data_IF_618419870529
#
_entry.id   IF_618419870529
#
_cell.length_a   1.000
_cell.length_b   1.000
_cell.length_c   1.000
_cell.angle_alpha   90.00
_cell.angle_beta   90.00
_cell.angle_gamma   90.00
#
_symmetry.space_group_name_H-M   'P 1'
#
loop_
_entity.id
_entity.type
_entity.pdbx_description
1 polymer ?
#
# COMPACT_ATOMS: atom_id res chain seq x y z
N UNK A 1 8.56 25.97 0.49
CA UNK A 1 8.89 24.78 -0.66
C UNK A 1 9.80 24.06 0.93
N UNK A 2 9.00 22.44 0.90
CA UNK A 2 9.54 21.65 1.66
C UNK A 2 10.80 21.46 1.33
N UNK A 3 12.19 21.66 2.04
CA UNK A 3 13.28 21.08 1.88
C UNK A 3 13.23 19.84 1.95
N UNK A 4 14.48 19.58 0.53
CA UNK A 4 14.45 18.22 0.57
C UNK A 4 15.05 17.04 1.91
N UNK A 5 14.17 16.08 2.47
CA UNK A 5 14.72 15.43 3.67
C UNK A 5 15.63 14.07 3.27
N UNK A 6 17.02 14.02 3.17
CA UNK A 6 17.64 13.55 2.91
C UNK A 6 17.45 12.50 3.65
N UNK A 7 17.49 12.37 4.88
CA UNK A 7 17.33 10.99 5.83
C UNK A 7 15.52 10.42 5.54
N UNK A 8 14.87 10.71 5.22
CA UNK A 8 13.10 10.07 4.72
C UNK A 8 13.94 9.76 3.30
N UNK A 9 14.52 9.97 2.47
CA UNK A 9 15.44 9.55 1.15
C UNK A 9 15.81 8.35 1.28
N UNK A 10 16.59 7.96 2.16
CA UNK A 10 17.71 7.45 2.64
C UNK A 10 16.99 6.52 3.42
N UNK A 11 15.97 6.37 4.18
CA UNK A 11 14.94 5.30 4.76
C UNK A 11 14.18 4.37 3.79
N UNK A 12 13.75 5.96 2.62
CA UNK A 12 12.71 4.77 1.51
C UNK A 12 13.45 3.72 0.61
N UNK A 13 15.09 4.34 0.14
CA UNK A 13 15.65 3.27 -0.26
C UNK A 13 16.19 2.02 0.51
N UNK A 14 16.35 2.30 1.82
CA UNK A 14 16.75 1.19 2.53
C UNK A 14 15.95 0.32 2.79
N UNK A 15 14.39 0.71 2.95
CA UNK A 15 13.28 -0.27 2.72
C UNK A 15 13.14 -0.89 0.93
N UNK A 16 13.40 -0.03 -0.02
CA UNK A 16 13.80 -0.66 -1.00
C UNK A 16 14.34 -1.72 -1.26
N UNK A 17 15.58 -2.02 -0.62
CA UNK A 17 16.45 -3.04 -0.59
C UNK A 17 16.45 -4.07 -0.45
N UNK A 18 15.67 -3.71 1.26
CA UNK A 18 15.11 -4.55 2.09
C UNK A 18 13.94 -5.41 1.47
N UNK A 19 12.99 -5.04 1.06
CA UNK A 19 11.81 -5.23 -0.10
C UNK A 19 12.38 -6.00 -1.17
N UNK A 20 13.61 -5.74 -1.76
CA UNK A 20 14.15 -6.29 -2.94
C UNK A 20 14.85 -7.68 -2.21
N UNK A 21 15.85 -7.81 -1.03
CA UNK A 21 15.93 -9.15 -0.74
C UNK A 21 15.12 -9.98 -0.27
N UNK A 22 14.09 -9.66 0.41
CA UNK A 22 12.37 -10.44 0.88
C UNK A 22 11.92 -11.30 -0.19
N UNK A 23 12.07 -10.24 -1.71
CA UNK A 23 11.71 -11.20 -2.87
C UNK A 23 12.33 -11.87 -3.60
N UNK A 24 13.70 -12.16 -3.34
CA UNK A 24 14.73 -13.09 -3.50
C UNK A 24 14.74 -13.66 -3.13
N UNK A 25 14.76 -13.79 -1.39
CA UNK A 25 14.43 -14.81 -0.17
C UNK A 25 13.05 -16.06 -0.41
N UNK A 26 11.82 -14.91 -0.85
CA UNK A 26 10.69 -15.72 -1.63
C UNK A 26 11.01 -16.52 -2.50
N UNK A 27 11.31 -16.10 -3.65
CA UNK A 27 11.69 -16.68 -4.89
C UNK A 27 12.80 -18.00 -4.40
N UNK A 28 13.73 -17.69 -3.95
CA UNK A 28 14.65 -19.32 -3.43
C UNK A 28 13.70 -20.14 -2.39
N UNK A 29 13.11 -19.71 -1.94
CA UNK A 29 11.99 -20.40 -0.81
C UNK A 29 10.92 -21.38 -1.63
N UNK A 30 10.02 -20.49 -2.54
CA UNK A 30 9.18 -21.27 -3.57
C UNK A 30 9.98 -22.31 -4.46
N UNK A 31 11.49 -21.75 -5.25
CA UNK A 31 11.53 -22.75 -5.94
C UNK A 31 13.25 -23.84 -4.66
N UNK A 32 12.66 -24.35 -3.80
CA UNK A 32 13.64 -25.37 -3.14
C UNK A 32 12.71 -26.77 -3.23
N UNK A 33 11.34 -26.50 -3.73
CA UNK A 33 10.69 -27.90 -3.47
C UNK A 33 9.88 -27.93 -2.63
N UNK A 34 9.67 -27.42 -1.56
CA UNK A 34 8.69 -27.39 -0.35
C UNK A 34 7.52 -27.29 -0.74
N UNK A 35 7.09 -27.95 -0.05
CA UNK A 35 5.05 -28.37 -0.27
C UNK A 35 4.44 -26.95 -0.45
N UNK A 36 5.08 -26.10 0.64
CA UNK A 36 4.67 -24.99 1.09
C UNK A 36 5.05 -24.20 0.45
N UNK A 37 4.69 -22.66 -0.64
CA UNK A 37 5.19 -22.02 -1.47
C UNK A 37 5.35 -20.61 0.04
N UNK A 38 6.17 -19.59 -0.28
CA UNK A 38 6.04 -18.48 0.53
C UNK A 38 5.14 -17.57 -0.54
N UNK A 39 5.07 -17.39 -2.02
CA UNK A 39 4.16 -16.68 -2.51
C UNK A 39 2.98 -17.48 -2.69
N UNK A 40 1.95 -15.81 -1.80
CA UNK A 40 0.17 -16.19 -1.96
C UNK A 40 -0.14 -16.81 -3.35
N UNK A 41 -1.13 -17.92 -3.22
CA UNK A 41 -1.70 -18.66 -3.59
C UNK A 41 -2.58 -17.76 -4.85
N UNK A 42 -3.24 -16.62 -3.89
CA UNK A 42 -4.00 -14.91 -4.39
C UNK A 42 -3.28 -14.33 -5.68
N UNK A 43 -1.64 -14.17 -5.99
CA UNK A 43 -0.64 -13.70 -6.64
C UNK A 43 -1.06 -14.60 -8.09
N UNK A 44 -0.96 -16.04 -7.77
CA UNK A 44 -0.86 -16.79 -8.98
C UNK A 44 -2.14 -16.63 -9.86
N UNK A 45 -3.91 -16.36 -9.28
CA UNK A 45 -4.96 -15.91 -9.30
C UNK A 45 -5.15 -14.57 -9.86
N UNK A 46 -4.24 -13.77 -9.79
CA UNK A 46 -3.99 -12.34 -10.20
C UNK A 46 -3.12 -12.87 -11.74
N UNK A 47 -2.21 -13.35 -11.73
CA UNK A 47 -1.45 -13.66 -12.93
C UNK A 47 -1.82 -14.02 -13.95
N UNK A 48 -2.75 -15.56 -13.20
CA UNK A 48 -3.79 -15.88 -14.32
C UNK A 48 -4.82 -14.85 -15.25
N UNK A 49 -5.29 -14.10 -14.27
CA UNK A 49 -6.49 -13.12 -14.78
C UNK A 49 -5.95 -12.02 -15.02
N UNK A 50 -4.60 -11.15 -15.31
CA UNK A 50 -3.94 -10.57 -15.97
C UNK A 50 -3.81 -11.12 -17.49
N UNK A 51 -3.41 -12.43 -17.47
CA UNK A 51 -3.04 -12.97 -18.52
C UNK A 51 -4.40 -13.55 -19.25
N UNK A 52 -5.40 -13.75 -18.71
CA UNK A 52 -6.63 -13.60 -19.80
C UNK A 52 -6.62 -11.58 -20.21
N UNK A 53 -7.09 -10.90 -19.37
CA UNK A 53 -6.89 -9.40 -20.19
C UNK A 53 -6.25 -9.26 -21.11
N UNK A 54 -4.96 -9.30 -20.78
CA UNK A 54 -3.11 -9.28 -21.72
C UNK A 54 -3.74 -9.94 -23.65
N UNK A 55 -5.01 -10.59 -23.12
CA UNK A 55 -4.77 -11.54 -24.45
C UNK A 55 -6.80 -11.17 -24.36
N UNK A 56 -7.04 -9.96 -24.15
CA UNK A 56 -8.44 -9.54 -24.93
C UNK A 56 -9.25 -9.60 -24.26
N UNK A 57 -9.63 -10.60 -23.34
CA UNK A 57 -10.24 -11.66 -22.46
C UNK A 57 -11.10 -10.91 -21.22
N UNK A 58 -11.83 -11.19 -20.59
CA UNK A 58 -12.22 -10.60 -18.89
C UNK A 58 -11.58 -11.47 -17.68
N UNK A 59 -10.79 -10.99 -16.86
CA UNK A 59 -10.16 -11.07 -15.62
C UNK A 59 -11.44 -12.63 -15.06
N UNK A 60 -12.40 -12.33 -15.21
CA UNK A 60 -13.17 -13.39 -14.45
C UNK A 60 -13.44 -14.35 -15.53
N UNK A 61 -12.78 -14.95 -16.89
CA UNK A 61 -12.39 -16.17 -17.39
C UNK A 61 -11.64 -16.94 -16.49
N UNK A 62 -10.83 -16.86 -15.61
CA UNK A 62 -10.51 -17.30 -14.44
C UNK A 62 -11.23 -17.92 -13.66
N UNK A 63 -11.85 -19.16 -13.77
CA UNK A 63 -12.65 -19.44 -12.33
C UNK A 63 -12.74 -19.56 -11.10
N UNK A 64 -11.91 -18.65 -10.74
CA UNK A 64 -11.86 -18.81 -9.23
C UNK A 64 -11.34 -17.62 -8.45
N UNK A 65 -11.07 -16.41 -9.90
CA UNK A 65 -11.33 -14.82 -9.63
C UNK A 65 -12.46 -14.50 -8.86
N UNK A 66 -12.04 -13.49 -8.09
CA UNK A 66 -13.08 -13.13 -6.87
C UNK A 66 -13.15 -11.55 -6.75
N UNK A 67 -11.86 -11.17 -7.04
CA UNK A 67 -11.15 -9.82 -6.74
C UNK A 67 -11.91 -8.45 -7.74
N UNK A 68 -11.82 -7.75 -7.43
CA UNK A 68 -11.90 -6.21 -8.43
C UNK A 68 -11.01 -6.42 -9.51
N UNK A 69 -11.72 -6.25 -11.05
CA UNK A 69 -10.72 -6.36 -12.03
C UNK A 69 -9.42 -5.23 -12.01
N UNK A 70 -9.66 -4.74 -11.28
CA UNK A 70 -8.33 -3.23 -11.01
C UNK A 70 -7.02 -4.44 -10.40
N UNK A 71 -7.38 -5.51 -9.75
CA UNK A 71 -6.21 -6.08 -9.39
C UNK A 71 -5.95 -6.74 -10.25
N UNK A 72 -6.35 -7.02 -11.38
CA UNK A 72 -5.65 -8.03 -12.89
C UNK A 72 -5.08 -6.81 -13.45
N UNK A 73 -5.94 -5.81 -14.21
CA UNK A 73 -4.85 -4.60 -14.52
C UNK A 73 -3.71 -4.51 -14.03
N UNK A 74 -3.51 -4.29 -12.45
CA UNK A 74 -2.04 -3.85 -11.75
C UNK A 74 -0.84 -5.14 -12.21
N UNK A 75 -1.67 -5.94 -12.69
CA UNK A 75 -0.88 -6.99 -12.35
C UNK A 75 -0.34 -7.73 -14.31
N UNK A 76 -0.86 -6.82 -15.44
CA UNK A 76 -0.56 -6.82 -16.58
C UNK A 76 0.75 -6.86 -16.26
N UNK A 77 1.84 -6.77 -15.79
CA UNK A 77 2.95 -6.45 -16.16
C UNK A 77 3.40 -7.97 -15.73
N UNK A 78 2.89 -8.54 -15.32
CA UNK A 78 3.29 -10.00 -15.19
C UNK A 78 3.50 -10.96 -16.35
N UNK A 79 2.46 -11.24 -17.41
CA UNK A 79 2.55 -11.48 -18.69
C UNK A 79 3.62 -10.77 -19.81
N UNK A 80 3.28 -9.32 -19.92
CA UNK A 80 4.69 -8.33 -19.92
C UNK A 80 5.72 -8.28 -20.05
N UNK A 81 5.99 -9.03 -18.86
CA UNK A 81 7.50 -8.79 -17.79
C UNK A 81 7.98 -9.68 -17.83
N UNK A 82 7.27 -10.02 -16.93
CA UNK A 82 8.00 -11.42 -15.50
C UNK A 82 6.78 -11.64 -14.96
N UNK A 83 6.60 -12.99 -14.33
CA UNK A 83 5.69 -13.77 -13.30
C UNK A 83 5.65 -13.04 -12.20
N UNK A 84 7.15 -12.38 -11.73
CA UNK A 84 6.88 -11.98 -10.47
C UNK A 84 7.24 -10.54 -10.53
N UNK A 85 6.81 -9.84 -11.91
CA UNK A 85 6.93 -8.36 -11.47
C UNK A 85 5.99 -7.16 -10.87
N UNK A 86 4.92 -8.02 -10.71
CA UNK A 86 3.74 -7.07 -9.81
C UNK A 86 4.25 -7.17 -8.05
N UNK A 87 5.26 -8.12 -7.99
CA UNK A 87 5.40 -7.95 -6.70
C UNK A 87 6.10 -6.57 -6.84
N UNK A 88 6.88 -6.25 -7.44
CA UNK A 88 7.62 -4.87 -7.10
C UNK A 88 7.02 -3.56 -7.58
N UNK A 89 5.39 -3.63 -8.04
CA UNK A 89 4.30 -2.78 -8.24
C UNK A 89 4.19 -2.72 -6.53
N UNK A 90 3.38 -3.49 -6.03
CA UNK A 90 2.83 -4.00 -4.73
C UNK A 90 4.00 -3.44 -3.73
N UNK A 91 5.49 -3.24 -3.82
CA UNK A 91 6.88 -3.05 -3.03
C UNK A 91 6.70 -1.56 -2.72
N UNK A 92 6.52 -0.83 -4.69
CA UNK A 92 6.27 0.42 -4.72
C UNK A 92 5.31 1.28 -3.91
N UNK A 93 4.12 0.42 -3.92
CA UNK A 93 3.12 0.92 -3.05
C UNK A 93 3.65 0.95 -1.30
N UNK A 94 4.36 -0.01 -0.83
CA UNK A 94 4.96 -0.08 -0.04
C UNK A 94 5.56 0.63 0.33
N UNK A 95 6.83 0.95 -0.53
CA UNK A 95 7.46 2.97 0.11
C UNK A 95 6.86 3.80 -0.27
N UNK A 96 5.39 4.03 -1.05
CA UNK A 96 4.40 5.34 -1.07
C UNK A 96 3.50 4.87 0.51
N UNK A 97 3.57 4.20 1.50
CA UNK A 97 3.20 4.01 2.69
C UNK A 97 3.74 4.74 3.69
N UNK A 98 5.20 3.96 3.12
CA UNK A 98 6.04 4.77 4.24
C UNK A 98 6.33 6.00 4.37
N UNK A 99 6.40 6.75 2.88
CA UNK A 99 6.76 8.09 3.06
C UNK A 99 5.56 8.96 2.97
N UNK A 100 4.46 8.25 3.14
CA UNK A 100 2.93 9.19 3.78
C UNK A 100 2.87 8.84 5.34
N UNK A 101 3.25 7.56 5.52
CA UNK A 101 3.31 7.79 7.13
C UNK A 101 4.47 8.41 7.82
N UNK A 102 5.41 8.27 7.13
CA UNK A 102 6.21 9.79 8.09
C UNK A 102 5.55 11.14 7.80
N UNK A 103 5.11 11.57 6.94
CA UNK A 103 4.57 13.09 6.89
C UNK A 103 3.29 12.87 7.68
N UNK A 104 2.93 12.03 7.96
CA UNK A 104 1.54 11.85 9.10
C UNK A 104 2.68 11.72 10.38
N UNK A 105 3.55 11.11 10.77
CA UNK A 105 4.22 10.95 12.10
C UNK A 105 4.31 12.36 12.43
N UNK A 106 5.03 12.82 11.12
CA UNK A 106 6.42 14.53 11.50
C UNK A 106 4.63 15.66 11.36
N UNK A 107 3.69 15.35 10.87
CA UNK A 107 2.69 16.60 11.14
C UNK A 107 1.58 16.06 12.95
N UNK A 108 1.55 14.45 13.61
CA UNK A 108 1.42 14.87 14.48
C UNK A 108 2.51 15.30 15.72
N UNK A 109 3.46 14.74 15.38
CA UNK A 109 4.45 15.27 16.28
C UNK A 109 4.48 16.74 15.98
N UNK A 110 4.34 17.55 15.28
CA UNK A 110 4.26 19.10 15.20
C UNK A 110 3.17 19.52 16.03
N UNK A 111 1.98 18.55 15.62
CA UNK A 111 0.71 19.60 16.55
C UNK A 111 0.46 18.98 17.83
N UNK A 112 1.57 18.05 18.47
CA UNK A 112 1.86 17.84 19.96
C UNK A 112 2.51 19.09 20.53
N UNK A 113 2.81 19.90 20.21
CA UNK A 113 3.47 20.41 20.39
C UNK A 113 5.76 20.16 20.99
N UNK A 114 5.21 18.26 20.72
CA UNK A 114 6.77 18.28 20.86
C UNK A 114 8.04 18.57 20.03
N UNK A 115 8.47 19.57 20.62
CA UNK A 115 9.58 19.88 19.61
C UNK A 115 10.89 19.41 19.83
N UNK A 116 11.06 18.46 20.38
CA UNK A 116 12.68 17.74 20.48
C UNK A 116 12.74 16.58 20.05
N UNK A 117 11.85 16.20 19.32
CA UNK A 117 11.71 14.67 17.81
C UNK A 117 13.30 15.22 16.99
N UNK A 118 13.72 14.00 16.64
CA UNK A 118 14.59 14.09 15.28
C UNK A 118 14.22 13.01 14.37
N UNK A 119 14.59 13.27 13.39
CA UNK A 119 14.14 12.28 11.91
C UNK A 119 14.46 11.10 12.42
N UNK A 120 15.79 11.00 13.18
CA UNK A 120 15.99 9.42 13.19
C UNK A 120 14.50 8.74 14.38
N UNK A 121 14.03 9.79 15.07
CA UNK A 121 12.72 9.07 16.14
C UNK A 121 11.44 9.28 14.95
N UNK A 122 11.10 9.94 13.74
CA UNK A 122 10.22 9.50 12.61
C UNK A 122 10.32 8.06 12.34
N UNK A 123 11.75 8.14 11.74
CA UNK A 123 12.12 6.60 11.15
C UNK A 123 11.95 5.36 12.50
N UNK A 124 12.48 5.58 13.26
CA UNK A 124 12.33 4.19 13.91
C UNK A 124 10.54 4.17 14.13
N UNK A 125 9.82 5.14 14.73
CA UNK A 125 8.36 5.06 14.52
C UNK A 125 7.44 4.52 13.24
N UNK A 126 7.99 4.98 12.07
CA UNK A 126 7.93 4.63 10.78
C UNK A 126 8.09 3.05 10.41
N UNK A 127 9.47 2.44 11.19
CA UNK A 127 9.99 1.33 11.26
C UNK A 127 9.16 0.15 11.82
N UNK A 128 8.44 0.91 13.91
CA UNK A 128 7.51 -0.57 14.04
C UNK A 128 6.67 -1.33 13.00
N UNK A 129 5.79 -0.11 12.33
CA UNK A 129 4.76 -0.59 11.67
C UNK A 129 5.51 -1.19 9.81
N UNK A 130 6.46 -0.42 9.25
CA UNK A 130 7.06 -0.96 8.21
C UNK A 130 8.36 -2.23 7.91
N UNK A 131 8.66 -2.52 9.16
CA UNK A 131 9.41 -3.93 9.78
C UNK A 131 8.50 -4.58 10.88
N UNK A 132 7.14 -4.64 10.87
CA UNK A 132 6.03 -5.49 11.40
C UNK A 132 6.49 -6.75 10.29
N UNK A 133 6.79 -7.75 10.93
CA UNK A 133 7.00 -9.10 9.90
C UNK A 133 5.70 -9.48 9.11
N UNK A 134 4.53 -9.30 9.58
CA UNK A 134 3.41 -9.66 9.21
C UNK A 134 3.02 -8.65 7.71
N UNK A 135 3.40 -7.04 7.91
CA UNK A 135 3.49 -6.05 7.25
C UNK A 135 4.42 -6.22 5.87
N UNK A 136 5.77 -6.59 6.96
CA UNK A 136 6.95 -6.72 5.70
C UNK A 136 7.10 -8.28 4.76
N UNK A 137 6.29 -9.16 4.80
CA UNK A 137 5.80 -10.36 4.07
C UNK A 137 5.04 -10.16 3.16
N UNK A 138 3.80 -9.24 3.07
CA UNK A 138 2.59 -9.38 2.09
C UNK A 138 3.20 -8.77 1.08
N UNK A 139 3.81 -7.89 0.64
CA UNK A 139 4.04 -7.23 -0.80
C UNK A 139 4.85 -8.11 -1.45
N UNK A 140 5.74 -8.86 -0.78
CA UNK A 140 6.54 -9.94 -1.53
C UNK A 140 6.31 -11.64 -1.48
N UNK A 141 5.10 -11.32 -0.54
CA UNK A 141 3.96 -12.79 -0.90
C UNK A 141 3.72 -12.32 -1.97
N UNK A 142 3.38 -11.59 -2.62
CA UNK A 142 2.20 -10.69 -3.98
C UNK A 142 1.12 -10.88 -3.59
N UNK A 143 0.74 -10.43 -1.83
CA UNK A 143 -0.56 -9.44 -2.14
C UNK A 143 -1.01 -8.04 -2.59
N UNK A 144 -2.04 -8.05 -2.92
CA UNK A 144 -2.56 -6.71 -2.73
C UNK A 144 -3.21 -5.74 -2.25
N UNK A 145 -3.16 -6.36 -0.82
CA UNK A 145 -3.75 -5.38 0.28
C UNK A 145 -2.36 -3.85 0.50
N UNK A 146 -1.79 -4.16 -0.15
CA UNK A 146 -0.45 -3.22 -0.21
C UNK A 146 -1.53 -1.84 -0.81
N UNK A 147 -2.07 -1.99 -1.96
CA UNK A 147 -3.04 -0.71 -2.63
C UNK A 147 -4.14 -0.62 -1.91
N UNK A 148 -4.63 -1.28 -1.19
CA UNK A 148 -5.72 -1.08 -0.52
C UNK A 148 -5.09 0.15 0.75
N UNK A 149 -4.14 -0.52 1.46
CA UNK A 149 -3.46 0.15 2.38
C UNK A 149 -3.02 1.52 1.97
N UNK A 150 -2.39 1.79 0.92
CA UNK A 150 -1.64 3.15 0.43
C UNK A 150 -3.04 3.76 0.22
N UNK A 151 -4.00 3.37 -0.62
CA UNK A 151 -5.56 4.40 -0.76
C UNK A 151 -6.00 4.62 0.38
N UNK A 152 -6.19 3.88 1.39
CA UNK A 152 -6.74 4.62 2.44
C UNK A 152 -5.90 5.32 3.42
N UNK A 153 -4.60 5.01 3.64
CA UNK A 153 -3.48 6.07 4.09
C UNK A 153 -3.43 7.03 3.57
N UNK A 154 -3.46 6.81 2.38
CA UNK A 154 -3.93 8.55 1.28
C UNK A 154 -5.20 9.28 1.54
N UNK A 155 -6.15 8.13 1.71
CA UNK A 155 -7.16 9.66 2.13
C UNK A 155 -7.06 9.98 3.80
N UNK A 156 -7.04 9.28 4.11
CA UNK A 156 -6.74 9.85 5.77
C UNK A 156 -5.69 10.83 5.95
N UNK A 157 -4.44 11.18 4.97
CA UNK A 157 -3.74 11.75 4.87
C UNK A 157 -4.34 13.07 4.24
N UNK A 158 -5.73 12.96 3.24
CA UNK A 158 -5.94 14.26 2.55
C UNK A 158 -7.39 14.95 3.51
N UNK A 159 -8.17 13.05 4.05
CA UNK A 159 -8.57 14.57 5.10
C UNK A 159 -7.96 15.12 6.04
N UNK A 160 -7.13 14.69 6.99
CA UNK A 160 -5.56 15.51 8.07
C UNK A 160 -5.95 16.79 7.39
N UNK A 161 -5.45 16.90 5.70
CA UNK A 161 -4.77 18.50 5.65
C UNK A 161 -6.15 18.94 4.83
N UNK A 162 -7.25 18.65 5.29
CA UNK A 162 -8.80 18.85 5.01
C UNK A 162 -9.27 18.95 3.59
N UNK A 163 -8.46 18.06 2.66
CA UNK A 163 -9.18 18.30 1.43
C UNK A 163 -10.14 16.88 1.06
N UNK A 164 -10.75 16.67 1.99
CA UNK A 164 -12.38 16.36 2.04
C UNK A 164 -12.97 15.58 0.16
N UNK A 165 -13.13 16.17 -0.35
CA UNK A 165 -13.64 15.25 -1.84
C UNK A 165 -12.63 14.29 -2.50
N UNK A 166 -11.17 15.34 -2.62
CA UNK A 166 -10.18 14.17 -3.08
C UNK A 166 -9.53 12.24 -1.37
N UNK A 167 -10.12 13.27 -0.41
CA UNK A 167 -9.93 11.85 0.43
C UNK A 167 -10.88 10.70 0.30
N UNK A 168 -12.36 11.56 0.20
CA UNK A 168 -13.54 10.94 -0.54
C UNK A 168 -13.06 9.30 -1.73
N UNK A 169 -12.36 10.30 -3.03
CA UNK A 169 -12.24 9.32 -3.75
C UNK A 169 -11.06 8.64 -3.70
N UNK A 170 -9.96 8.56 -2.76
CA UNK A 170 -9.13 7.59 -2.31
C UNK A 170 -9.71 6.36 -1.67
N UNK A 171 -10.55 7.05 -0.63
CA UNK A 171 -11.31 6.27 0.45
C UNK A 171 -11.78 5.35 -0.40
N UNK A 172 -13.30 5.58 -1.47
CA UNK A 172 -13.85 5.06 -2.67
C UNK A 172 -13.06 4.21 -3.17
N UNK A 173 -12.07 4.67 -4.02
CA UNK A 173 -11.08 3.19 -4.64
C UNK A 173 -10.69 2.39 -3.46
N UNK A 174 -10.34 2.78 -2.68
CA UNK A 174 -10.22 1.59 -1.19
C UNK A 174 -11.04 0.37 -1.41
N UNK A 175 -12.17 1.17 -0.79
CA UNK A 175 -13.47 0.51 -1.08
C UNK A 175 -13.74 -0.66 -2.26
N UNK A 176 -13.70 -0.40 -2.96
CA UNK A 176 -14.00 -0.72 -4.48
C UNK A 176 -13.18 -1.46 -4.84
N UNK A 177 -11.42 -2.15 -4.51
CA UNK A 177 -10.48 -2.44 -4.14
C UNK A 177 -11.35 -4.04 -3.76
N UNK A 178 -11.48 -3.50 -1.99
CA UNK A 178 -11.74 -4.68 -1.38
C UNK A 178 -12.95 -4.01 -0.40
N UNK A 179 -13.86 -4.68 0.22
CA UNK A 179 -15.17 -3.64 0.89
C UNK A 179 -14.28 -3.26 2.29
N UNK A 180 -13.66 -3.90 2.93
CA UNK A 180 -13.16 -3.93 4.36
C UNK A 180 -13.04 -2.52 4.72
N UNK A 181 -12.01 -1.51 3.53
CA UNK A 181 -12.06 -0.33 4.33
C UNK A 181 -13.59 0.67 4.66
N UNK A 182 -15.08 0.37 4.52
CA UNK A 182 -15.62 0.34 4.44
C UNK A 182 -16.14 1.10 6.35
N UNK A 183 -15.35 0.00 6.94
CA UNK A 183 -15.22 0.27 8.57
C UNK A 183 -14.95 1.34 8.86
N UNK A 184 -14.11 2.38 8.16
CA UNK A 184 -13.53 3.32 8.48
C UNK A 184 -14.39 5.23 8.23
N UNK A 185 -15.69 4.73 7.16
CA UNK A 185 -16.68 5.43 6.98
C UNK A 185 -17.19 6.11 8.32
N UNK A 186 -17.26 5.49 9.36
CA UNK A 186 -17.90 6.04 11.03
C UNK A 186 -17.04 6.55 11.14
N UNK A 187 -15.37 6.65 11.28
CA UNK A 187 -14.27 7.35 12.20
C UNK A 187 -14.20 8.62 10.95
N UNK A 188 -14.20 8.30 9.77
CA UNK A 188 -13.84 9.77 9.04
C UNK A 188 -15.23 10.61 9.02
N UNK A 189 -16.65 10.22 8.65
CA UNK A 189 -17.40 10.82 9.31
C UNK A 189 -17.73 11.81 10.21
N UNK A 190 -17.66 11.16 11.44
CA UNK A 190 -17.49 11.98 12.32
C UNK A 190 -16.36 12.78 12.56
N UNK A 191 -15.02 12.55 12.17
CA UNK A 191 -13.83 13.62 12.38
C UNK A 191 -14.01 15.09 11.12
N UNK A 192 -14.94 14.50 9.87
CA UNK A 192 -15.77 16.01 8.97
C UNK A 192 -16.25 16.74 9.84
N UNK A 193 -17.28 15.64 10.18
CA UNK A 193 -18.49 16.49 11.54
C UNK A 193 -17.82 17.78 12.32
N UNK A 194 -16.69 17.41 12.60
CA UNK A 194 -15.53 18.36 14.08
C UNK A 194 -15.43 19.65 12.67
N UNK A 195 -15.57 19.74 11.59
CA UNK A 195 -15.23 20.50 10.84
C UNK A 195 -16.48 21.36 9.88
N UNK A 196 -17.51 21.17 10.75
CA UNK A 196 -19.04 21.59 9.72
C UNK A 196 -18.50 23.24 9.78
N UNK A 197 -18.39 24.01 10.91
CA UNK A 197 -18.56 25.29 10.27
C UNK A 197 -17.65 25.83 9.18
N UNK A 198 -16.11 24.64 8.72
CA UNK A 198 -15.30 25.60 7.70
C UNK A 198 -15.80 25.10 6.52
N UNK A 199 -16.49 24.16 6.43
CA UNK A 199 -16.96 23.54 5.09
C UNK A 199 -18.63 24.56 4.87
N UNK A 200 -18.63 24.74 5.63
CA UNK A 200 -19.81 25.97 4.75
C UNK A 200 -20.01 27.33 4.30
N UNK A 201 -18.24 27.41 4.52
CA UNK A 201 -17.94 28.94 3.58
C UNK A 201 -17.33 28.40 2.88
#
# INVERSE_FOLDING_TARGET
MAGFNKTKLLYCLLNVVLRMITIYIAYVIDNAGYAVKFTDTDYDVFTDAATHVANGGSPFARKTYRYTPLAAYVCLVNPWVHPLACKFVFVAFDIFIAYVLWDMVELQLKRSNWKAYSERTIALLVSTIMLNPMFFAMSSRGSNDQVIQALLLMAIYLVLHRWYVLGGFFFGLAIHFKIYPIIFSFVLYFFIDCDRDLIAQ
#
